data_IF_171895301417
#
_entry.id   IF_171895301417
#
_cell.length_a   1.000
_cell.length_b   1.000
_cell.length_c   1.000
_cell.angle_alpha   90.00
_cell.angle_beta   90.00
_cell.angle_gamma   90.00
#
_symmetry.space_group_name_H-M   'P 1'
#
loop_
_entity.id
_entity.type
_entity.pdbx_description
1 polymer ?
#
# COMPACT_ATOMS: atom_id res chain seq x y z
N UNK A 1 -14.00 19.52 33.85
CA UNK A 1 -14.05 18.69 33.48
C UNK A 1 -14.66 18.61 31.95
N UNK A 2 -13.76 18.35 30.90
CA UNK A 2 -14.30 17.97 29.67
C UNK A 2 -14.04 16.90 29.48
N UNK A 3 -14.85 15.85 28.89
CA UNK A 3 -15.20 14.56 28.59
C UNK A 3 -15.06 14.91 27.29
N UNK A 4 -14.10 14.98 26.09
CA UNK A 4 -14.54 14.62 24.77
C UNK A 4 -12.89 13.99 23.87
N UNK A 5 -12.01 13.82 24.65
CA UNK A 5 -11.37 12.87 23.68
C UNK A 5 -10.69 11.61 24.55
N UNK A 6 -11.54 10.85 24.83
CA UNK A 6 -11.14 9.32 24.90
C UNK A 6 -9.92 8.89 23.97
N UNK A 7 -9.33 8.92 24.22
CA UNK A 7 -8.26 8.04 22.77
C UNK A 7 -8.65 6.98 22.57
N UNK A 8 -9.22 6.98 21.18
CA UNK A 8 -9.64 6.00 20.32
C UNK A 8 -8.35 5.13 20.35
N UNK A 9 -8.52 4.12 21.16
CA UNK A 9 -7.46 3.19 20.20
C UNK A 9 -7.21 2.62 19.10
N UNK A 10 -6.88 3.03 18.21
CA UNK A 10 -7.25 2.47 16.95
C UNK A 10 -6.55 0.60 16.59
N UNK A 11 -7.65 0.35 16.13
CA UNK A 11 -6.49 -0.88 15.75
C UNK A 11 -5.84 -1.21 15.03
N UNK A 12 -4.78 -0.71 14.95
CA UNK A 12 -3.50 -0.87 14.23
C UNK A 12 -3.44 -2.28 12.66
N UNK A 13 -3.55 -3.24 13.61
CA UNK A 13 -3.06 -4.26 13.18
C UNK A 13 -4.42 -4.78 11.99
N UNK A 14 -5.67 -4.00 12.53
CA UNK A 14 -6.80 -4.31 11.59
C UNK A 14 -6.84 -2.97 10.74
N UNK A 15 -6.76 -2.23 10.80
CA UNK A 15 -6.33 -1.11 10.21
C UNK A 15 -5.47 -1.10 8.51
N UNK A 16 -4.30 -2.00 9.20
CA UNK A 16 -3.26 -2.10 7.88
C UNK A 16 -3.47 -3.42 6.94
N UNK A 17 -4.38 -4.63 7.24
CA UNK A 17 -4.98 -5.60 6.87
C UNK A 17 -5.90 -5.26 6.06
N UNK A 18 -6.86 -4.33 6.40
CA UNK A 18 -8.13 -3.52 6.17
C UNK A 18 -7.49 -2.81 4.38
N UNK A 19 -6.82 -1.77 4.36
CA UNK A 19 -5.62 -1.24 3.61
C UNK A 19 -4.65 -2.64 2.79
N UNK A 20 -4.37 -3.38 3.19
CA UNK A 20 -4.00 -3.83 2.07
C UNK A 20 -5.10 -5.11 1.43
N UNK A 21 -6.59 -5.43 1.93
CA UNK A 21 -7.34 -6.02 1.52
C UNK A 21 -7.88 -5.23 -0.08
N UNK A 22 -7.75 -4.07 0.49
CA UNK A 22 -8.39 -2.55 -0.12
C UNK A 22 -7.46 -2.52 -1.70
N UNK A 23 -5.90 -2.96 -1.51
CA UNK A 23 -5.07 -2.44 -2.47
C UNK A 23 -5.22 -3.54 -3.45
N UNK A 24 -5.21 -4.87 -2.57
CA UNK A 24 -5.47 -6.57 -3.58
C UNK A 24 -6.53 -6.12 -4.34
N UNK A 25 -7.46 -5.46 -3.95
CA UNK A 25 -9.32 -5.70 -4.53
C UNK A 25 -8.87 -4.74 -5.85
N UNK A 26 -8.43 -3.46 -5.60
CA UNK A 26 -7.97 -2.48 -6.34
C UNK A 26 -7.05 -3.06 -7.81
N UNK A 27 -6.09 -3.83 -7.72
CA UNK A 27 -5.45 -4.47 -8.49
C UNK A 27 -5.67 -5.59 -9.13
N UNK A 28 -7.12 -6.12 -8.55
CA UNK A 28 -7.78 -7.24 -9.40
C UNK A 28 -8.71 -6.66 -10.54
N UNK A 29 -9.72 -5.56 -9.76
CA UNK A 29 -10.13 -4.78 -10.73
C UNK A 29 -9.43 -4.35 -11.75
N UNK A 30 -8.38 -3.35 -11.55
CA UNK A 30 -7.83 -3.10 -12.58
C UNK A 30 -7.16 -4.51 -13.65
N UNK A 31 -6.62 -5.58 -13.10
CA UNK A 31 -6.51 -6.49 -13.84
C UNK A 31 -7.47 -6.73 -14.89
N UNK A 32 -8.39 -7.16 -14.48
CA UNK A 32 -9.74 -7.14 -14.25
C UNK A 32 -10.34 -6.46 -15.68
N UNK A 33 -10.21 -5.36 -15.39
CA UNK A 33 -10.70 -4.07 -16.77
C UNK A 33 -9.79 -4.18 -17.96
N UNK A 34 -8.56 -4.40 -17.61
CA UNK A 34 -7.62 -4.62 -18.82
C UNK A 34 -7.71 -5.93 -19.60
N UNK A 35 -8.47 -7.17 -18.99
CA UNK A 35 -8.40 -8.55 -19.46
C UNK A 35 -9.81 -8.62 -20.32
N UNK A 36 -10.64 -7.37 -20.31
CA UNK A 36 -12.23 -7.13 -20.92
C UNK A 36 -12.13 -6.81 -22.43
N UNK A 37 -10.92 -6.55 -22.88
CA UNK A 37 -10.42 -6.79 -24.17
C UNK A 37 -11.70 -5.12 -24.98
N UNK A 38 -12.18 -4.05 -24.01
CA UNK A 38 -12.57 -2.77 -24.30
C UNK A 38 -11.37 -2.12 -24.75
N UNK A 39 -11.53 -1.15 -25.78
CA UNK A 39 -9.84 -0.41 -25.99
C UNK A 39 -9.35 0.48 -24.78
N UNK A 40 -8.24 0.66 -24.10
CA UNK A 40 -7.83 1.35 -22.80
C UNK A 40 -8.53 2.58 -22.84
N UNK A 41 -9.60 2.12 -22.20
CA UNK A 41 -10.67 3.55 -21.83
C UNK A 41 -10.39 4.40 -21.00
N UNK A 42 -11.26 5.29 -20.93
CA UNK A 42 -10.90 6.57 -19.63
C UNK A 42 -10.85 5.41 -18.30
N UNK A 43 -11.42 4.50 -17.74
CA UNK A 43 -12.11 3.73 -17.34
C UNK A 43 -10.83 3.23 -17.25
N UNK A 44 -10.06 2.23 -17.43
CA UNK A 44 -8.73 1.47 -17.18
C UNK A 44 -7.30 2.54 -17.26
N UNK A 45 -7.13 3.72 -17.45
CA UNK A 45 -6.36 4.91 -17.26
C UNK A 45 -7.04 5.48 -15.49
N UNK A 46 -8.09 5.55 -14.95
CA UNK A 46 -8.48 6.17 -14.10
C UNK A 46 -8.11 4.72 -12.59
N UNK A 47 -8.37 3.03 -13.14
CA UNK A 47 -8.25 2.33 -12.08
C UNK A 47 -6.35 2.13 -11.88
N UNK A 48 -5.56 1.96 -12.95
CA UNK A 48 -4.17 2.60 -13.12
C UNK A 48 -4.29 3.53 -12.37
N UNK A 49 -4.31 4.78 -12.44
CA UNK A 49 -3.70 6.12 -11.62
C UNK A 49 -4.48 5.88 -10.69
N UNK A 50 -5.76 5.48 -9.63
CA UNK A 50 -5.87 5.18 -8.77
C UNK A 50 -5.42 4.00 -7.67
N UNK A 51 -5.84 2.88 -8.48
CA UNK A 51 -4.47 1.97 -7.92
C UNK A 51 -3.04 2.35 -7.58
N UNK A 52 -2.49 3.69 -8.75
CA UNK A 52 -0.40 3.79 -8.53
C UNK A 52 -0.85 4.95 -7.12
N UNK A 53 -1.69 5.36 -6.85
CA UNK A 53 -2.37 6.60 -6.57
C UNK A 53 -2.10 6.28 -4.66
N UNK A 54 -2.68 5.13 -4.33
CA UNK A 54 -3.14 4.69 -3.52
C UNK A 54 -2.40 3.71 -2.60
N UNK A 55 -1.68 3.03 -3.45
CA UNK A 55 -0.14 2.03 -3.04
C UNK A 55 0.91 3.18 -2.60
N UNK A 56 1.11 4.23 -3.48
CA UNK A 56 1.97 4.93 -2.74
C UNK A 56 1.95 5.35 -2.07
N UNK A 57 0.74 6.43 -1.57
CA UNK A 57 0.65 6.73 -0.49
C UNK A 57 0.68 6.13 0.53
N UNK A 58 -0.11 4.95 0.56
CA UNK A 58 0.03 3.85 2.02
C UNK A 58 1.59 3.69 2.07
N UNK A 59 2.52 3.13 1.39
CA UNK A 59 3.90 2.99 1.24
C UNK A 59 4.68 4.37 2.24
N UNK A 60 4.33 5.03 1.46
CA UNK A 60 5.05 6.26 1.98
C UNK A 60 4.39 6.94 3.37
N UNK A 61 3.09 6.74 4.18
CA UNK A 61 2.60 7.02 5.05
C UNK A 61 3.44 5.78 5.97
N UNK A 62 3.55 4.65 5.98
CA UNK A 62 4.26 3.99 6.10
C UNK A 62 6.05 4.30 6.74
N UNK A 63 6.33 4.69 5.89
CA UNK A 63 8.20 5.09 6.03
C UNK A 63 7.97 6.04 7.32
N UNK A 64 6.79 7.19 6.76
CA UNK A 64 7.66 8.32 7.34
C UNK A 64 6.55 8.64 8.75
N UNK A 65 5.58 7.20 9.19
CA UNK A 65 4.81 7.90 10.07
C UNK A 65 4.78 6.23 10.89
N UNK A 66 4.46 5.30 10.46
CA UNK A 66 3.64 3.99 11.09
C UNK A 66 5.69 3.36 11.45
N UNK A 67 6.43 3.23 10.83
CA UNK A 67 7.63 2.58 10.49
C UNK A 67 8.63 3.15 12.21
N UNK A 68 8.89 4.71 11.91
CA UNK A 68 9.30 5.17 13.00
C UNK A 68 8.88 5.20 14.56
N UNK A 69 7.20 5.38 14.13
CA UNK A 69 6.32 5.11 15.67
C UNK A 69 6.97 3.66 15.96
N UNK A 70 6.83 2.76 15.64
CA UNK A 70 7.32 1.20 15.61
C UNK A 70 8.63 0.78 15.86
N UNK A 71 9.43 1.72 15.66
CA UNK A 71 10.99 1.74 15.58
C UNK A 71 11.50 2.19 16.79
N UNK A 72 10.47 3.08 17.95
CA UNK A 72 10.88 3.71 18.43
C UNK A 72 10.33 2.82 20.08
N UNK A 73 9.33 2.36 19.69
CA UNK A 73 8.66 1.32 20.84
C UNK A 73 9.55 0.12 21.04
N UNK A 74 9.58 -0.72 19.94
CA UNK A 74 11.00 -1.59 19.64
C UNK A 74 11.83 -1.89 18.56
N UNK A 75 13.09 -1.31 19.11
CA UNK A 75 14.11 -1.00 18.97
C UNK A 75 14.44 -2.24 17.59
N UNK A 76 14.47 -3.37 18.13
CA UNK A 76 14.94 -4.40 17.52
C UNK A 76 14.40 -5.14 16.10
N UNK A 77 13.08 -4.07 15.92
CA UNK A 77 12.55 -4.33 14.56
C UNK A 77 13.26 -3.23 13.12
N UNK A 78 14.30 -3.03 13.81
CA UNK A 78 14.67 -1.37 12.76
C UNK A 78 15.47 -2.70 11.56
N UNK A 79 15.31 -3.89 11.78
CA UNK A 79 16.56 -4.41 10.62
C UNK A 79 15.23 -5.04 9.50
N UNK A 80 14.02 -5.36 10.42
CA UNK A 80 12.80 -5.48 9.60
C UNK A 80 12.39 -4.18 8.68
N UNK A 81 12.37 -3.47 9.46
CA UNK A 81 11.52 -2.16 8.91
C UNK A 81 12.23 -1.43 7.68
N UNK A 82 13.99 -1.51 8.13
CA UNK A 82 14.79 -1.38 6.62
C UNK A 82 14.70 -2.50 5.54
N UNK A 83 14.29 -3.76 5.46
CA UNK A 83 13.97 -4.50 4.82
C UNK A 83 12.60 -4.06 4.07
N UNK A 84 11.15 -3.90 4.73
CA UNK A 84 10.14 -3.25 3.93
C UNK A 84 10.25 -1.95 3.53
N UNK A 85 10.90 -0.86 3.45
CA UNK A 85 11.72 0.43 3.00
C UNK A 85 12.18 -0.17 1.99
N UNK A 86 13.02 -1.03 1.49
CA UNK A 86 13.43 -1.95 0.62
C UNK A 86 12.55 -2.34 -0.32
N UNK A 87 11.30 -2.84 -0.27
CA UNK A 87 10.59 -3.66 -1.06
C UNK A 87 9.40 -2.59 -1.29
N UNK A 88 9.54 -1.14 -0.09
CA UNK A 88 8.55 -0.13 -0.61
C UNK A 88 9.35 0.61 -1.65
N UNK A 89 10.92 0.83 -1.91
CA UNK A 89 11.73 1.18 -2.78
C UNK A 89 11.91 0.69 -4.33
N UNK A 90 11.41 -0.94 -4.60
CA UNK A 90 11.46 -1.32 -5.52
C UNK A 90 10.16 -1.35 -6.08
N UNK A 91 8.80 -1.63 -5.05
CA UNK A 91 7.42 -1.46 -5.63
C UNK A 91 7.22 -0.22 -6.17
N UNK A 92 8.00 0.93 -5.68
CA UNK A 92 7.48 2.36 -6.19
C UNK A 92 8.08 2.57 -7.46
N UNK A 93 9.43 1.84 -7.81
CA UNK A 93 9.97 1.47 -9.17
C UNK A 93 9.47 1.08 -10.21
N UNK A 94 8.65 0.23 -9.65
CA UNK A 94 7.83 -0.87 -10.40
C UNK A 94 6.19 0.23 -10.99
N UNK A 95 5.62 1.10 -10.14
CA UNK A 95 4.88 1.78 -10.33
C UNK A 95 5.16 2.54 -11.30
N UNK A 96 6.45 3.51 -11.13
CA UNK A 96 6.97 4.58 -12.06
C UNK A 96 6.76 3.73 -13.79
N UNK A 97 7.11 2.54 -13.64
CA UNK A 97 7.06 2.25 -15.00
C UNK A 97 6.13 1.90 -15.48
N UNK A 98 5.20 1.65 -14.82
CA UNK A 98 3.62 1.82 -15.06
C UNK A 98 2.89 2.78 -15.69
N UNK A 99 3.24 4.07 -14.27
CA UNK A 99 3.11 5.34 -15.22
C UNK A 99 3.50 5.59 -16.66
N UNK A 100 4.90 5.25 -16.41
CA UNK A 100 5.07 5.81 -18.08
C UNK A 100 4.72 4.85 -18.72
N UNK A 101 4.61 3.64 -18.76
CA UNK A 101 3.79 3.09 -20.01
C UNK A 101 2.22 3.48 -20.15
N UNK A 102 1.27 3.68 -19.10
CA UNK A 102 0.22 4.52 -19.53
C UNK A 102 0.28 5.72 -20.03
N UNK A 103 1.51 6.34 -19.83
CA UNK A 103 1.66 8.00 -20.19
C UNK A 103 2.32 7.74 -21.82
N UNK A 104 2.97 6.50 -22.06
CA UNK A 104 2.99 6.32 -23.66
C UNK A 104 2.47 5.96 -24.36
N UNK A 105 0.79 5.79 -23.75
CA UNK A 105 -0.07 4.70 -24.26
C UNK A 105 0.49 3.56 -24.78
N UNK A 106 1.20 2.66 -23.85
CA UNK A 106 1.69 1.34 -24.31
C UNK A 106 0.13 -0.36 -24.62
N UNK A 107 0.73 -0.89 -25.22
CA UNK A 107 -0.73 -1.87 -25.48
C UNK A 107 -0.85 -2.82 -24.47
N UNK A 108 -2.12 -3.01 -24.05
CA UNK A 108 -3.00 -3.81 -23.03
C UNK A 108 -1.63 -4.76 -22.68
N UNK A 109 -1.00 -5.90 -23.56
CA UNK A 109 -0.11 -6.70 -22.89
C UNK A 109 1.09 -6.53 -22.16
N UNK A 110 1.45 -5.01 -22.42
CA UNK A 110 2.15 -4.17 -21.66
C UNK A 110 2.10 -4.09 -20.18
N UNK A 111 1.28 -2.94 -20.54
CA UNK A 111 0.37 -2.75 -18.86
C UNK A 111 0.04 -4.26 -18.12
N UNK A 112 -0.19 -5.67 -19.01
CA UNK A 112 -0.65 -6.89 -18.30
C UNK A 112 0.68 -6.92 -17.23
N UNK A 113 1.26 -7.27 -18.14
CA UNK A 113 3.13 -7.17 -17.37
C UNK A 113 3.50 -6.23 -16.47
N UNK A 114 3.26 -5.27 -16.54
CA UNK A 114 3.46 -4.12 -15.60
C UNK A 114 2.65 -4.64 -14.32
N UNK A 115 1.45 -4.33 -14.08
CA UNK A 115 0.39 -5.13 -13.23
C UNK A 115 0.65 -6.26 -12.79
N UNK A 116 1.39 -7.79 -13.31
CA UNK A 116 1.61 -8.82 -13.11
C UNK A 116 2.86 -8.78 -12.15
N UNK A 117 3.47 -7.97 -12.52
CA UNK A 117 5.20 -7.83 -12.21
C UNK A 117 4.42 -6.64 -10.76
N UNK A 118 3.99 -5.89 -10.40
CA UNK A 118 3.66 -5.29 -9.29
C UNK A 118 3.15 -6.06 -8.47
N UNK A 119 2.01 -7.02 -8.75
CA UNK A 119 0.95 -7.82 -7.62
C UNK A 119 1.66 -9.24 -7.27
N UNK A 120 3.53 -9.64 -7.97
CA UNK A 120 3.90 -10.43 -7.46
C UNK A 120 5.06 -10.13 -6.47
N UNK A 121 5.12 -8.99 -6.52
CA UNK A 121 5.92 -8.84 -5.35
C UNK A 121 4.73 -7.78 -4.12
N UNK A 122 4.09 -7.24 -4.42
CA UNK A 122 3.21 -6.74 -3.29
C UNK A 122 2.63 -7.96 -3.05
N UNK A 123 2.09 -8.91 -3.49
CA UNK A 123 1.73 -10.12 -2.27
C UNK A 123 2.81 -10.93 -1.44
N UNK A 124 4.06 -10.67 -1.80
CA UNK A 124 4.97 -11.58 -0.89
C UNK A 124 5.31 -10.53 -0.20
N UNK A 125 5.56 -8.86 -0.22
CA UNK A 125 5.40 -7.70 0.70
C UNK A 125 4.93 -7.28 1.65
N UNK A 126 3.12 -7.62 1.73
CA UNK A 126 1.84 -7.77 2.24
C UNK A 126 2.20 -8.83 3.04
N UNK A 127 2.37 -10.26 2.66
CA UNK A 127 2.50 -11.42 3.90
C UNK A 127 3.92 -11.27 4.98
N UNK A 128 4.58 -10.52 4.20
CA UNK A 128 5.92 -10.54 5.16
C UNK A 128 5.47 -9.65 6.22
N UNK A 129 4.95 -8.52 5.94
CA UNK A 129 4.94 -7.02 6.60
C UNK A 129 4.03 -7.55 7.47
N UNK A 130 2.92 -8.22 7.06
CA UNK A 130 1.57 -8.77 8.47
C UNK A 130 2.26 -9.47 9.56
N UNK A 131 2.68 -10.60 9.09
CA UNK A 131 3.78 -11.87 9.83
C UNK A 131 4.58 -11.28 10.54
N UNK A 132 5.52 -10.14 10.55
CA UNK A 132 5.82 -9.08 11.04
C UNK A 132 5.51 -8.12 12.52
N UNK A 133 4.54 -7.43 11.38
CA UNK A 133 4.30 -6.10 12.09
C UNK A 133 2.70 -6.36 13.14
N UNK A 134 1.82 -7.42 12.41
CA UNK A 134 0.30 -7.48 13.03
C UNK A 134 0.26 -7.58 14.75
N UNK A 135 1.42 -8.19 15.39
CA UNK A 135 1.11 -8.64 16.52
C UNK A 135 1.82 -7.13 17.46
N UNK A 136 3.07 -6.50 16.71
CA UNK A 136 2.82 -5.11 17.24
C UNK A 136 2.57 -4.16 17.12
N UNK A 137 1.54 -3.91 15.84
CA UNK A 137 0.12 -3.38 16.10
C UNK A 137 -0.78 -3.07 17.06
N UNK A 138 -0.89 -4.47 17.14
CA UNK A 138 -1.95 -4.52 18.47
C UNK A 138 -1.64 -3.71 19.99
N UNK A 139 -0.38 -3.58 20.07
CA UNK A 139 -0.22 -2.70 21.20
C UNK A 139 0.32 -1.25 21.23
N UNK A 140 0.27 -0.83 19.80
CA UNK A 140 1.10 0.28 19.07
C UNK A 140 0.32 1.37 19.44
N UNK A 141 1.05 2.24 20.09
CA UNK A 141 -0.04 3.40 21.00
C UNK A 141 0.72 4.61 20.27
N UNK A 142 0.11 4.91 19.11
CA UNK A 142 0.09 5.86 17.79
C UNK A 142 -1.41 6.54 18.10
N UNK A 143 -1.14 7.84 18.26
CA UNK A 143 -2.48 8.89 18.10
C UNK A 143 -1.85 9.65 16.98
N UNK A 144 -2.66 9.14 15.71
CA UNK A 144 -2.75 9.95 14.70
C UNK A 144 -3.88 9.37 13.69
N UNK A 145 -4.16 9.55 12.66
CA UNK A 145 -5.42 9.44 11.83
C UNK A 145 -4.88 8.30 10.96
N UNK A 146 -5.63 7.49 10.94
CA UNK A 146 -5.39 5.87 10.35
C UNK A 146 -5.38 6.42 8.63
N UNK A 147 -5.99 7.57 7.98
CA UNK A 147 -5.67 7.52 6.78
C UNK A 147 -4.84 8.24 5.94
N UNK A 148 -3.89 8.74 7.45
CA UNK A 148 -2.42 9.70 7.27
C UNK A 148 -1.51 8.50 7.07
N UNK A 149 -1.75 7.93 8.32
CA UNK A 149 -0.27 6.83 8.14
C UNK A 149 -0.31 5.65 7.85
N UNK A 150 -1.60 5.37 7.50
CA UNK A 150 -1.85 4.17 5.76
C UNK A 150 -2.51 4.51 4.77
N UNK A 151 -2.11 5.74 4.15
CA UNK A 151 -3.12 6.32 3.09
C UNK A 151 -4.61 6.23 3.06
N UNK A 152 -4.66 7.16 1.88
CA UNK A 152 -6.13 7.16 1.87
C UNK A 152 -6.80 6.21 1.09
N UNK A 153 -7.81 5.43 1.74
CA UNK A 153 -8.58 4.06 1.20
C UNK A 153 -9.82 4.62 1.53
#
# INVERSE_FOLDING_TARGET
>A
MTEGEKTRLVAWSRELRSVHQRLRKALSITQEALASGEPPGRDLLLFCHGFCTALTGHHEGEDRMLFPAIAAEQPELRETLRKLEQDHSMVAHLIGGMQAAVESSATPEELSRHLEGIGAIMESHFRYEERQLLSVLETLALDADPGVVLGPL
#
